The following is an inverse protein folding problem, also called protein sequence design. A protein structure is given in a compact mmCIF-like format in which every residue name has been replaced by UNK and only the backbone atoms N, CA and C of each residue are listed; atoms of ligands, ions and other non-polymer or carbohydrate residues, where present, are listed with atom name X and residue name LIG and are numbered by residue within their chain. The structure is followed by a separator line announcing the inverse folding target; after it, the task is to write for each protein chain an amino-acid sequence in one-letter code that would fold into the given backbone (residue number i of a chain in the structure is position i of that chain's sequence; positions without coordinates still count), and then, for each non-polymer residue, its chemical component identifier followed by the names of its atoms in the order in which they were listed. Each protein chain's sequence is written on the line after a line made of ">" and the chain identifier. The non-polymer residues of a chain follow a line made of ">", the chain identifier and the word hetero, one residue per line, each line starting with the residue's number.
data_IF_418274486628
#
_entry.id   IF_418274486628
#
_cell.length_a   1.000
_cell.length_b   1.000
_cell.length_c   1.000
_cell.angle_alpha   90.00
_cell.angle_beta   90.00
_cell.angle_gamma   90.00
#
_symmetry.space_group_name_H-M   'P 1'
#
loop_
_entity.id
_entity.type
_entity.pdbx_description
1 polymer ?
#
# COMPACT_ATOMS: atom_id res chain seq x y z
N UNK A 1 -45.28 -16.86 -14.34
CA UNK A 1 -44.28 -17.99 -14.45
C UNK A 1 -44.31 -18.98 -13.14
N UNK A 2 -45.28 -19.73 -13.53
CA UNK A 2 -45.54 -21.10 -12.57
C UNK A 2 -44.20 -21.73 -13.56
N UNK A 3 -43.26 -22.36 -12.56
CA UNK A 3 -42.20 -23.28 -13.24
C UNK A 3 -40.89 -22.53 -12.86
N UNK A 4 -40.62 -21.33 -12.81
CA UNK A 4 -39.32 -20.81 -12.19
C UNK A 4 -38.72 -21.67 -10.82
N UNK A 5 -37.20 -22.61 -11.26
CA UNK A 5 -36.52 -23.08 -10.57
C UNK A 5 -35.84 -22.67 -9.37
N UNK A 6 -35.44 -21.03 -9.77
CA UNK A 6 -34.54 -20.31 -9.02
C UNK A 6 -34.49 -18.76 -10.47
N UNK A 7 -34.73 -18.03 -9.22
CA UNK A 7 -34.58 -16.09 -9.72
C UNK A 7 -33.71 -15.66 -8.69
N UNK A 8 -32.97 -15.00 -8.97
CA UNK A 8 -32.48 -14.05 -8.06
C UNK A 8 -31.41 -12.85 -9.01
N UNK A 9 -30.93 -11.98 -8.57
CA UNK A 9 -30.12 -10.39 -8.61
C UNK A 9 -28.48 -11.60 -8.84
N UNK A 10 -28.00 -11.03 -10.49
CA UNK A 10 -26.76 -11.17 -10.39
C UNK A 10 -25.73 -9.75 -11.42
N UNK A 11 -24.41 -9.85 -11.52
CA UNK A 11 -23.89 -9.23 -12.27
C UNK A 11 -23.57 -10.14 -13.60
N UNK A 12 -23.76 -9.91 -14.81
CA UNK A 12 -23.00 -10.88 -16.18
C UNK A 12 -21.85 -9.59 -16.71
N UNK A 13 -20.93 -10.43 -17.16
CA UNK A 13 -19.97 -9.91 -17.62
C UNK A 13 -20.49 -9.70 -19.64
N UNK A 14 -20.51 -8.40 -20.17
CA UNK A 14 -21.30 -7.87 -21.71
C UNK A 14 -20.90 -8.65 -22.32
N UNK A 15 -20.60 -9.45 -23.44
CA UNK A 15 -19.63 -10.30 -24.06
C UNK A 15 -18.81 -8.99 -24.80
N UNK A 16 -20.02 -8.35 -25.42
CA UNK A 16 -18.97 -7.27 -26.35
C UNK A 16 -18.06 -5.95 -25.54
N UNK A 17 -18.54 -5.49 -24.80
CA UNK A 17 -18.52 -4.13 -23.93
C UNK A 17 -17.49 -4.58 -22.67
N UNK A 18 -17.60 -5.72 -22.77
CA UNK A 18 -16.44 -6.79 -21.28
C UNK A 18 -16.95 -6.06 -19.81
N UNK A 19 -17.99 -5.28 -19.90
CA UNK A 19 -18.16 -4.30 -18.51
C UNK A 19 -19.58 -5.01 -17.66
N UNK A 20 -19.43 -5.23 -17.02
CA UNK A 20 -20.03 -5.92 -16.22
C UNK A 20 -21.67 -5.06 -15.87
N UNK A 21 -22.76 -5.79 -15.83
CA UNK A 21 -24.37 -5.40 -15.38
C UNK A 21 -25.11 -5.97 -14.52
N UNK A 22 -25.75 -5.35 -13.67
CA UNK A 22 -27.05 -6.58 -12.99
C UNK A 22 -28.21 -6.63 -14.01
N UNK A 23 -28.52 -7.74 -13.90
CA UNK A 23 -29.76 -8.63 -14.54
C UNK A 23 -29.89 -9.75 -13.42
N UNK A 24 -31.60 -9.75 -13.68
CA UNK A 24 -32.43 -10.80 -13.15
C UNK A 24 -32.41 -11.94 -13.84
N UNK A 25 -31.23 -12.85 -12.92
CA UNK A 25 -31.36 -14.58 -13.61
C UNK A 25 -32.57 -15.38 -13.08
N UNK A 26 -33.09 -16.17 -14.43
CA UNK A 26 -34.28 -17.33 -14.03
C UNK A 26 -33.62 -18.39 -14.86
N UNK A 27 -33.89 -19.09 -14.11
CA UNK A 27 -33.60 -20.90 -14.36
C UNK A 27 -34.33 -21.30 -14.01
N UNK A 28 -35.07 -22.08 -15.57
CA UNK A 28 -36.35 -22.66 -15.44
C UNK A 28 -35.61 -24.43 -16.05
N UNK A 29 -36.57 -25.23 -16.06
CA UNK A 29 -36.37 -26.61 -16.90
C UNK A 29 -35.93 -26.36 -18.36
N UNK A 30 -35.97 -25.70 -18.81
CA UNK A 30 -35.84 -25.37 -20.48
C UNK A 30 -34.42 -24.60 -20.72
N UNK A 31 -34.64 -23.39 -19.48
CA UNK A 31 -33.84 -22.05 -20.41
C UNK A 31 -33.45 -21.51 -19.12
N UNK A 32 -32.04 -21.11 -19.30
CA UNK A 32 -31.40 -19.55 -18.80
C UNK A 32 -31.23 -18.72 -18.85
N UNK A 33 -32.13 -17.82 -18.12
CA UNK A 33 -32.33 -16.31 -19.47
C UNK A 33 -32.31 -15.34 -17.87
N UNK A 34 -31.75 -13.81 -18.40
CA UNK A 34 -31.38 -12.80 -17.88
C UNK A 34 -32.09 -11.63 -18.37
N UNK A 35 -32.62 -10.72 -17.14
CA UNK A 35 -33.59 -10.12 -17.65
C UNK A 35 -32.97 -8.50 -16.91
N UNK A 36 -33.65 -7.21 -17.44
CA UNK A 36 -32.82 -6.04 -17.11
C UNK A 36 -33.70 -5.81 -15.88
N UNK A 37 -35.13 -6.03 -15.49
CA UNK A 37 -35.81 -5.74 -14.29
C UNK A 37 -36.27 -6.80 -13.69
N UNK A 38 -36.73 -7.08 -12.68
CA UNK A 38 -38.00 -8.35 -12.33
C UNK A 38 -39.28 -8.33 -12.89
N UNK A 39 -39.76 -9.14 -12.93
CA UNK A 39 -41.43 -9.14 -13.53
C UNK A 39 -41.56 -8.75 -15.16
N UNK A 40 -40.26 -8.17 -15.89
CA UNK A 40 -40.65 -7.75 -16.84
C UNK A 40 -39.96 -9.08 -18.30
N UNK A 41 -40.45 -9.48 -18.75
CA UNK A 41 -39.82 -11.12 -18.96
C UNK A 41 -40.54 -10.77 -20.48
N UNK A 42 -40.62 -9.72 -21.36
CA UNK A 42 -40.94 -9.40 -22.69
C UNK A 42 -39.57 -9.28 -23.34
N UNK A 43 -38.76 -8.97 -23.02
CA UNK A 43 -37.33 -9.31 -23.11
C UNK A 43 -36.19 -9.37 -22.47
N UNK A 44 -35.60 -10.53 -22.91
CA UNK A 44 -34.68 -11.17 -21.71
C UNK A 44 -33.35 -10.84 -22.96
N UNK A 45 -32.40 -10.71 -21.79
CA UNK A 45 -31.09 -10.01 -22.68
C UNK A 45 -29.91 -10.86 -22.77
N UNK A 46 -30.33 -12.52 -22.59
CA UNK A 46 -29.83 -13.43 -23.06
C UNK A 46 -30.64 -14.78 -22.72
N UNK A 47 -30.66 -15.69 -23.41
CA UNK A 47 -31.37 -17.12 -23.19
C UNK A 47 -30.37 -17.98 -23.97
N UNK A 48 -30.39 -19.16 -22.69
CA UNK A 48 -29.44 -20.51 -22.49
C UNK A 48 -30.48 -21.10 -23.08
N UNK A 49 -30.58 -22.16 -23.57
CA UNK A 49 -31.00 -23.60 -22.99
C UNK A 49 -30.45 -24.02 -22.78
N UNK A 50 -30.68 -24.70 -21.21
CA UNK A 50 -30.49 -26.07 -20.54
C UNK A 50 -29.59 -27.10 -20.96
N UNK A 51 -30.53 -27.91 -21.77
CA UNK A 51 -29.82 -28.61 -22.66
C UNK A 51 -28.22 -28.61 -23.58
N UNK A 52 -28.05 -26.97 -23.68
CA UNK A 52 -26.90 -26.49 -24.74
C UNK A 52 -26.50 -26.36 -23.78
N UNK A 53 -25.71 -26.20 -22.11
CA UNK A 53 -25.20 -26.23 -21.49
C UNK A 53 -23.98 -26.97 -20.85
N UNK A 54 -22.74 -27.21 -22.14
CA UNK A 54 -21.50 -28.17 -21.49
C UNK A 54 -21.18 -27.97 -20.39
N UNK A 55 -20.54 -26.78 -19.60
CA UNK A 55 -19.89 -27.17 -18.51
C UNK A 55 -20.91 -25.81 -17.82
N UNK A 56 -20.66 -25.83 -16.38
CA UNK A 56 -21.26 -24.76 -15.55
C UNK A 56 -20.21 -25.26 -14.19
N UNK A 57 -19.18 -24.20 -14.03
CA UNK A 57 -17.98 -24.17 -12.92
C UNK A 57 -17.69 -22.74 -12.31
N UNK A 58 -16.91 -23.09 -11.15
CA UNK A 58 -16.58 -21.71 -10.94
C UNK A 58 -15.46 -21.23 -11.86
N UNK A 59 -15.13 -19.91 -11.19
CA UNK A 59 -14.33 -18.95 -12.67
C UNK A 59 -13.44 -17.62 -11.98
N UNK A 60 -12.43 -18.79 -11.71
CA UNK A 60 -11.23 -17.82 -10.98
C UNK A 60 -10.42 -17.14 -11.84
N UNK A 61 -10.79 -16.90 -12.87
CA UNK A 61 -9.48 -15.89 -13.81
C UNK A 61 -10.03 -14.31 -13.51
N UNK A 62 -11.04 -14.29 -13.41
CA UNK A 62 -11.49 -12.64 -12.92
C UNK A 62 -11.22 -12.66 -12.07
N UNK A 63 -10.41 -11.52 -11.86
CA UNK A 63 -9.77 -10.51 -10.63
C UNK A 63 -10.75 -9.35 -10.12
N UNK A 64 -11.38 -8.84 -11.28
CA UNK A 64 -11.99 -7.76 -10.51
C UNK A 64 -13.64 -8.13 -9.85
N UNK A 65 -14.06 -9.28 -9.75
CA UNK A 65 -15.46 -9.52 -9.05
C UNK A 65 -15.16 -11.03 -8.20
N UNK A 66 -15.81 -10.90 -7.22
CA UNK A 66 -15.91 -12.10 -6.78
C UNK A 66 -17.14 -13.18 -6.51
N UNK A 67 -17.27 -14.39 -5.91
CA UNK A 67 -18.16 -15.18 -6.40
C UNK A 67 -18.24 -15.43 -7.80
N UNK A 68 -17.48 -15.47 -8.66
CA UNK A 68 -17.95 -15.66 -9.98
C UNK A 68 -17.71 -17.08 -10.69
N UNK A 69 -18.12 -17.07 -11.52
CA UNK A 69 -18.51 -18.44 -12.39
C UNK A 69 -18.87 -18.50 -13.54
N UNK A 70 -18.80 -19.30 -14.27
CA UNK A 70 -18.60 -19.28 -15.98
C UNK A 70 -20.26 -20.53 -16.57
N UNK A 71 -20.48 -20.18 -17.48
CA UNK A 71 -21.49 -21.28 -18.14
C UNK A 71 -20.77 -21.02 -19.20
N UNK A 72 -20.43 -22.27 -19.99
CA UNK A 72 -20.13 -22.07 -21.12
C UNK A 72 -21.13 -23.54 -22.22
N UNK A 73 -21.22 -22.72 -23.46
CA UNK A 73 -22.31 -23.55 -23.99
C UNK A 73 -20.34 -23.78 -25.34
N UNK A 74 -21.17 -24.25 -26.74
CA UNK A 74 -20.58 -24.80 -27.47
C UNK A 74 -20.19 -23.70 -28.39
N UNK A 75 -21.08 -22.73 -28.13
CA UNK A 75 -20.64 -21.47 -29.26
C UNK A 75 -20.30 -20.22 -28.49
N UNK A 76 -20.49 -20.17 -26.76
CA UNK A 76 -20.21 -18.95 -26.01
C UNK A 76 -19.50 -19.20 -24.93
N UNK A 77 -19.08 -18.49 -23.98
CA UNK A 77 -19.22 -18.66 -22.58
C UNK A 77 -19.95 -17.32 -21.98
N UNK A 78 -19.97 -17.43 -21.01
CA UNK A 78 -21.10 -16.45 -20.37
C UNK A 78 -20.56 -16.54 -18.62
N UNK A 79 -19.62 -15.22 -18.10
CA UNK A 79 -19.23 -14.65 -17.13
C UNK A 79 -20.54 -14.37 -16.21
N UNK A 80 -20.97 -14.91 -14.83
CA UNK A 80 -21.77 -14.18 -13.89
C UNK A 80 -21.08 -14.05 -12.49
N UNK A 81 -21.44 -13.19 -11.60
CA UNK A 81 -20.97 -12.97 -10.44
C UNK A 81 -22.10 -13.04 -9.57
N UNK A 82 -22.12 -13.78 -8.54
CA UNK A 82 -23.30 -14.05 -7.78
C UNK A 82 -23.03 -12.47 -6.62
N UNK A 83 -23.85 -12.38 -5.38
CA UNK A 83 -23.99 -12.37 -4.50
C UNK A 83 -22.77 -12.63 -3.37
N UNK A 84 -22.88 -13.74 -2.79
CA UNK A 84 -22.61 -14.49 -2.09
C UNK A 84 -21.37 -15.45 -2.38
N UNK A 85 -20.74 -16.39 -1.90
CA UNK A 85 -20.31 -17.64 -2.78
C UNK A 85 -21.74 -18.94 -2.02
N UNK A 86 -21.95 -18.92 -0.62
CA UNK A 86 -23.43 -19.63 -1.07
C UNK A 86 -24.66 -19.59 -2.20
N UNK A 87 -24.56 -18.63 -2.86
CA UNK A 87 -25.66 -17.61 -3.93
C UNK A 87 -25.16 -18.44 -5.20
N UNK A 88 -23.74 -18.49 -5.07
CA UNK A 88 -23.03 -18.86 -6.40
C UNK A 88 -23.05 -20.55 -6.10
N UNK A 89 -22.78 -20.79 -5.10
CA UNK A 89 -22.90 -22.82 -5.31
C UNK A 89 -24.20 -22.67 -5.29
N UNK A 90 -24.87 -22.25 -4.74
CA UNK A 90 -26.11 -23.08 -5.23
C UNK A 90 -27.28 -22.67 -6.76
N UNK A 91 -26.42 -21.30 -7.34
CA UNK A 91 -26.87 -21.31 -9.02
C UNK A 91 -26.11 -22.24 -9.81
N UNK A 92 -25.05 -22.91 -9.53
CA UNK A 92 -24.48 -23.96 -10.48
C UNK A 92 -24.32 -25.18 -9.55
N UNK A 93 -25.25 -25.68 -8.52
CA UNK A 93 -25.43 -26.97 -8.16
C UNK A 93 -26.84 -27.06 -9.18
N UNK A 94 -27.58 -26.15 -8.91
CA UNK A 94 -28.94 -26.38 -9.55
C UNK A 94 -28.84 -26.34 -11.42
N UNK A 95 -28.19 -24.88 -12.19
CA UNK A 95 -27.80 -25.45 -13.07
C UNK A 95 -27.09 -26.41 -13.77
N UNK A 96 -26.38 -27.42 -12.83
CA UNK A 96 -25.81 -28.65 -13.23
C UNK A 96 -26.49 -29.73 -13.23
N UNK A 97 -27.74 -29.68 -12.47
CA UNK A 97 -28.11 -30.68 -12.11
C UNK A 97 -29.42 -30.23 -13.23
N UNK A 98 -29.97 -29.69 -13.49
CA UNK A 98 -31.45 -29.31 -14.89
C UNK A 98 -30.22 -29.60 -15.90
N UNK A 99 -28.89 -29.52 -16.08
CA UNK A 99 -28.20 -29.62 -17.70
C UNK A 99 -28.19 -31.67 -17.83
N UNK A 100 -28.42 -32.14 -16.16
CA UNK A 100 -27.81 -33.13 -16.42
C UNK A 100 -29.17 -34.27 -16.34
N UNK A 101 -30.48 -34.09 -16.20
CA UNK A 101 -31.95 -34.25 -15.84
C UNK A 101 -32.85 -33.68 -16.68
N UNK A 102 -33.28 -34.39 -17.90
CA UNK A 102 -33.94 -33.63 -18.81
C UNK A 102 -35.49 -33.72 -18.41
N UNK A 103 -35.55 -34.92 -17.51
CA UNK A 103 -37.37 -35.75 -17.45
C UNK A 103 -37.41 -35.63 -15.84
N UNK A 104 -38.42 -34.52 -15.20
CA UNK A 104 -38.92 -34.80 -14.20
C UNK A 104 -40.76 -34.49 -15.10
N UNK A 105 -41.55 -35.16 -14.04
CA UNK A 105 -43.16 -35.30 -14.64
C UNK A 105 -43.56 -34.66 -13.75
N UNK A 106 -44.32 -33.66 -14.02
CA UNK A 106 -45.14 -32.55 -13.38
C UNK A 106 -45.77 -33.01 -11.82
N UNK A 107 -45.23 -32.64 -10.40
CA UNK A 107 -45.42 -32.57 -9.56
C UNK A 107 -45.09 -31.49 -8.58
N UNK A 108 -46.38 -30.84 -8.03
CA UNK A 108 -46.53 -29.78 -7.91
C UNK A 108 -45.87 -29.84 -6.20
N UNK A 109 -44.91 -29.38 -6.20
CA UNK A 109 -44.20 -28.82 -5.29
C UNK A 109 -43.01 -28.30 -5.36
N UNK A 110 -42.55 -26.90 -5.72
CA UNK A 110 -41.81 -26.30 -6.53
C UNK A 110 -41.15 -25.32 -5.28
N UNK A 111 -39.52 -25.83 -4.48
CA UNK A 111 -38.59 -24.86 -4.45
C UNK A 111 -37.49 -25.86 -3.17
N UNK A 112 -37.88 -26.58 -2.58
CA UNK A 112 -37.42 -26.66 -1.15
C UNK A 112 -36.86 -27.75 -1.25
N UNK A 113 -37.50 -29.32 -2.24
CA UNK A 113 -36.82 -30.11 -2.47
C UNK A 113 -35.91 -30.13 -3.19
N UNK A 114 -35.57 -29.69 -4.17
CA UNK A 114 -34.41 -29.36 -5.05
C UNK A 114 -33.38 -28.56 -4.58
N UNK A 115 -33.58 -27.77 -3.93
CA UNK A 115 -32.46 -27.01 -2.87
C UNK A 115 -32.01 -28.00 -1.96
N UNK A 116 -32.90 -29.30 -1.23
CA UNK A 116 -32.04 -30.15 -0.45
C UNK A 116 -31.43 -30.59 -1.14
N UNK A 117 -31.89 -30.97 -2.39
CA UNK A 117 -30.78 -32.18 -2.88
C UNK A 117 -29.69 -31.63 -3.55
N UNK A 118 -29.57 -30.28 -3.83
CA UNK A 118 -28.20 -29.62 -4.25
C UNK A 118 -27.47 -29.29 -3.44
N UNK A 119 -28.28 -28.89 -2.20
CA UNK A 119 -27.23 -29.06 -1.03
C UNK A 119 -27.13 -30.12 0.18
N UNK A 120 -26.86 -31.38 -0.99
CA UNK A 120 -26.61 -32.60 0.16
C UNK A 120 -25.40 -32.25 0.31
N UNK A 121 -24.89 -33.12 1.49
CA UNK A 121 -23.72 -32.96 1.93
C UNK A 121 -23.11 -33.55 0.74
N UNK A 122 -23.02 -34.50 0.36
CA UNK A 122 -22.68 -35.21 -1.11
C UNK A 122 -21.99 -34.50 -2.11
N UNK A 123 -23.09 -33.40 -2.58
CA UNK A 123 -23.05 -32.52 -3.72
C UNK A 123 -22.04 -31.58 -3.01
N UNK A 124 -22.13 -30.69 -1.92
CA UNK A 124 -21.18 -29.77 -1.42
C UNK A 124 -20.09 -30.86 -1.09
N UNK A 125 -19.50 -31.37 -0.98
CA UNK A 125 -18.05 -31.99 -0.94
C UNK A 125 -17.97 -32.45 -2.29
N UNK A 126 -18.40 -32.71 -3.26
CA UNK A 126 -17.82 -33.22 -4.38
C UNK A 126 -17.75 -31.66 -5.18
N UNK A 127 -18.18 -30.77 -4.83
CA UNK A 127 -17.94 -29.47 -5.26
C UNK A 127 -17.32 -28.67 -4.77
N UNK A 128 -16.33 -28.97 -3.17
CA UNK A 128 -15.71 -28.18 -2.61
C UNK A 128 -14.46 -28.82 -3.21
N UNK A 129 -14.30 -30.65 -3.28
CA UNK A 129 -13.04 -31.49 -3.59
C UNK A 129 -12.82 -30.80 -4.87
N UNK A 130 -13.82 -30.39 -6.17
CA UNK A 130 -13.21 -29.80 -7.07
C UNK A 130 -12.81 -28.21 -7.16
N UNK A 131 -13.57 -27.72 -6.38
CA UNK A 131 -13.35 -26.27 -5.90
C UNK A 131 -11.49 -26.24 -5.43
N UNK A 132 -11.05 -27.16 -4.61
CA UNK A 132 -9.60 -27.05 -4.04
C UNK A 132 -8.78 -27.56 -4.85
N UNK A 133 -9.11 -28.77 -5.97
CA UNK A 133 -8.30 -29.30 -6.57
C UNK A 133 -7.82 -27.98 -7.89
N UNK A 134 -8.98 -27.33 -8.15
CA UNK A 134 -8.77 -25.94 -9.07
C UNK A 134 -7.71 -24.68 -8.33
N UNK A 135 -7.73 -24.90 -7.11
CA UNK A 135 -6.42 -23.61 -6.21
C UNK A 135 -5.84 -24.41 -6.25
N UNK A 136 -5.44 -25.51 -6.02
CA UNK A 136 -3.97 -26.19 -6.21
C UNK A 136 -3.23 -26.31 -7.40
N UNK A 137 -4.06 -26.47 -8.29
CA UNK A 137 -3.57 -26.21 -10.14
C UNK A 137 -3.15 -25.15 -10.12
N UNK A 138 -4.01 -24.21 -9.89
CA UNK A 138 -3.12 -22.68 -10.00
C UNK A 138 -2.35 -22.28 -8.93
N UNK A 139 -2.25 -22.53 -7.55
CA UNK A 139 -1.12 -22.31 -6.84
C UNK A 139 -0.10 -22.59 -7.56
N UNK A 140 -0.08 -23.90 -8.15
CA UNK A 140 1.24 -24.75 -8.95
C UNK A 140 1.87 -23.42 -9.61
N UNK A 141 0.64 -23.92 -10.72
CA UNK A 141 1.24 -22.54 -11.78
C UNK A 141 1.98 -21.10 -11.90
N UNK A 142 1.20 -20.87 -10.83
CA UNK A 142 1.67 -19.43 -10.25
C UNK A 142 3.56 -19.64 -10.09
N UNK A 143 3.18 -20.20 -8.48
CA UNK A 143 4.63 -20.62 -8.38
C UNK A 143 5.90 -20.94 -9.49
N UNK A 144 5.04 -21.80 -10.22
CA UNK A 144 6.03 -21.79 -11.76
C UNK A 144 6.30 -20.70 -12.45
N UNK A 145 5.42 -19.52 -12.71
CA UNK A 145 5.40 -18.68 -13.31
C UNK A 145 6.17 -17.68 -12.29
N UNK A 146 6.30 -17.83 -11.10
CA UNK A 146 7.45 -16.65 -9.98
C UNK A 146 8.79 -17.18 -10.38
N UNK A 147 8.86 -18.71 -10.43
CA UNK A 147 10.57 -19.28 -10.27
C UNK A 147 11.20 -18.76 -11.71
N UNK A 148 10.25 -18.65 -12.87
CA UNK A 148 10.70 -18.72 -13.79
C UNK A 148 11.04 -17.11 -13.83
N UNK A 149 10.75 -16.05 -13.73
CA UNK A 149 10.55 -14.85 -13.90
C UNK A 149 12.17 -14.52 -12.59
N UNK A 150 12.05 -15.41 -11.36
CA UNK A 150 13.35 -14.96 -10.85
C UNK A 150 14.50 -15.57 -10.86
N UNK A 151 14.49 -16.91 -11.96
CA UNK A 151 15.74 -17.19 -12.38
C UNK A 151 15.97 -16.25 -13.37
N UNK A 152 15.19 -15.59 -14.38
CA UNK A 152 15.41 -14.72 -15.61
C UNK A 152 16.36 -13.31 -14.85
N UNK A 153 15.47 -12.60 -13.55
CA UNK A 153 16.22 -11.75 -12.91
C UNK A 153 17.92 -12.14 -12.33
N UNK A 154 17.73 -13.50 -11.87
CA UNK A 154 19.20 -13.86 -11.40
C UNK A 154 20.48 -14.08 -12.59
N UNK A 155 19.79 -14.07 -13.57
CA UNK A 155 20.82 -14.10 -14.51
C UNK A 155 21.25 -12.82 -14.84
N UNK A 156 20.24 -11.68 -15.29
CA UNK A 156 20.68 -11.07 -15.56
C UNK A 156 21.53 -9.87 -14.57
N UNK A 157 21.24 -10.11 -13.58
CA UNK A 157 22.30 -9.89 -11.92
C UNK A 157 23.59 -10.20 -12.30
N UNK A 158 23.64 -11.31 -12.78
CA UNK A 158 25.04 -12.06 -12.61
C UNK A 158 25.81 -11.26 -14.20
N UNK A 159 24.90 -10.60 -15.39
CA UNK A 159 25.50 -10.40 -16.30
C UNK A 159 25.89 -9.19 -15.71
N UNK A 160 25.49 -8.36 -14.91
CA UNK A 160 25.35 -6.42 -14.74
C UNK A 160 26.58 -6.63 -13.59
N UNK A 161 27.04 -7.67 -12.51
CA UNK A 161 27.96 -8.16 -12.04
C UNK A 161 29.02 -7.93 -12.48
N UNK A 162 29.38 -9.55 -13.47
CA UNK A 162 30.40 -9.05 -14.53
C UNK A 162 30.61 -7.98 -15.07
N UNK A 163 29.98 -7.31 -15.46
CA UNK A 163 30.51 -5.98 -16.69
C UNK A 163 30.55 -4.88 -15.24
N UNK A 164 30.17 -4.72 -14.10
CA UNK A 164 30.79 -3.98 -13.01
C UNK A 164 32.20 -4.20 -12.69
N UNK A 165 32.39 -5.58 -12.35
CA UNK A 165 33.52 -6.39 -11.67
C UNK A 165 34.69 -5.54 -13.09
N UNK A 166 34.15 -5.77 -14.27
CA UNK A 166 35.76 -5.18 -15.33
C UNK A 166 35.61 -3.66 -14.92
N UNK A 167 34.53 -3.07 -14.84
CA UNK A 167 34.86 -1.93 -15.03
C UNK A 167 35.68 -1.02 -13.43
N UNK A 168 35.37 -1.56 -12.42
CA UNK A 168 36.17 -1.50 -11.06
C UNK A 168 37.81 -2.02 -11.12
N UNK A 169 37.88 -3.49 -11.57
CA UNK A 169 39.32 -3.40 -12.11
C UNK A 169 40.19 -2.56 -12.93
N UNK A 170 39.41 -2.08 -14.23
CA UNK A 170 39.83 -1.10 -14.88
C UNK A 170 40.19 0.16 -14.17
N UNK A 171 38.90 0.85 -13.47
CA UNK A 171 39.59 1.93 -12.38
C UNK A 171 40.37 1.65 -11.23
N UNK A 172 40.21 0.72 -10.58
CA UNK A 172 41.71 0.27 -9.91
C UNK A 172 42.96 0.28 -10.54
N UNK A 173 42.99 -0.07 -11.91
CA UNK A 173 44.69 -0.18 -12.11
C UNK A 173 44.79 1.53 -12.70
N UNK A 174 43.88 2.33 -13.15
CA UNK A 174 44.03 3.66 -12.90
C UNK A 174 44.14 4.53 -11.95
N UNK A 175 43.57 4.09 -10.84
CA UNK A 175 43.99 4.58 -9.30
C UNK A 175 45.08 4.40 -9.09
N UNK A 176 45.38 3.28 -9.02
CA UNK A 176 46.97 2.96 -9.00
C UNK A 176 47.94 3.49 -10.15
N UNK A 177 48.03 3.53 -10.77
CA UNK A 177 48.64 4.69 -12.11
C UNK A 177 49.03 5.68 -11.19
N UNK A 178 47.75 6.45 -11.24
CA UNK A 178 47.56 7.39 -10.47
C UNK A 178 48.37 8.06 -9.33
N UNK A 179 48.07 7.28 -8.66
CA UNK A 179 48.89 7.39 -6.91
C UNK A 179 50.41 7.13 -7.25
N UNK A 180 50.66 6.15 -7.87
CA UNK A 180 52.04 5.62 -7.97
C UNK A 180 52.96 7.42 -8.97
N UNK A 181 52.10 8.43 -9.80
CA UNK A 181 52.63 9.46 -10.36
C UNK A 181 52.67 10.49 -8.85
N UNK A 182 51.55 10.43 -8.16
CA UNK A 182 51.40 11.20 -6.97
C UNK A 182 52.82 11.31 -5.90
N UNK A 183 53.17 9.82 -6.03
CA UNK A 183 54.24 9.05 -4.92
C UNK A 183 55.64 9.42 -5.73
N UNK A 184 55.89 9.89 -6.70
CA UNK A 184 57.00 9.68 -7.70
C UNK A 184 57.86 11.10 -6.91
N UNK A 185 59.38 10.91 -7.19
CA UNK A 185 60.08 12.63 -6.73
C UNK A 185 60.49 13.18 -7.78
N UNK A 186 59.52 13.28 -8.89
CA UNK A 186 59.26 13.75 -10.19
C UNK A 186 58.63 15.59 -10.04
N UNK A 187 59.14 16.38 -10.39
CA UNK A 187 58.66 18.12 -10.55
C UNK A 187 57.49 17.74 -10.66
N UNK A 188 56.72 18.86 -9.96
CA UNK A 188 54.99 19.28 -10.14
C UNK A 188 54.48 18.99 -11.63
N UNK A 189 55.53 19.78 -12.79
CA UNK A 189 55.14 19.58 -14.04
C UNK A 189 55.08 18.87 -14.82
N UNK A 190 56.19 17.71 -14.36
CA UNK A 190 56.56 16.35 -15.07
C UNK A 190 55.37 15.94 -14.45
N UNK A 191 54.91 15.34 -13.52
CA UNK A 191 53.76 14.75 -12.88
C UNK A 191 52.19 15.52 -13.51
N UNK A 192 52.13 16.81 -13.51
CA UNK A 192 50.82 17.13 -14.24
C UNK A 192 51.10 16.89 -15.77
N UNK A 193 52.28 16.78 -16.93
CA UNK A 193 52.22 16.19 -17.87
C UNK A 193 51.78 14.55 -17.57
N UNK A 194 52.15 13.58 -16.83
CA UNK A 194 52.27 12.20 -16.39
C UNK A 194 50.53 12.25 -16.49
N UNK A 195 50.18 12.99 -15.68
CA UNK A 195 48.86 12.53 -15.86
C UNK A 195 47.59 12.62 -16.63
N UNK A 196 48.07 13.74 -17.09
CA UNK A 196 47.40 14.20 -18.57
C UNK A 196 47.96 13.44 -19.81
N UNK A 197 48.51 12.58 -19.42
CA UNK A 197 48.94 11.25 -20.47
C UNK A 197 47.52 9.63 -20.09
N UNK A 198 47.54 9.78 -19.00
CA UNK A 198 46.12 9.03 -18.75
C UNK A 198 45.38 8.98 -19.49
N UNK A 199 44.84 7.85 -20.06
CA UNK A 199 43.89 8.39 -21.71
C UNK A 199 42.43 8.46 -20.47
N UNK A 200 41.61 9.47 -21.05
CA UNK A 200 40.70 10.23 -20.54
C UNK A 200 39.20 9.35 -20.81
N UNK A 201 39.56 8.46 -21.57
CA UNK A 201 38.16 7.64 -21.63
C UNK A 201 37.53 7.02 -20.58
N UNK A 202 38.26 7.26 -19.81
CA UNK A 202 37.48 6.51 -18.40
C UNK A 202 37.69 7.12 -16.91
N UNK A 203 37.92 8.48 -17.10
CA UNK A 203 38.02 9.60 -16.19
C UNK A 203 36.31 9.90 -16.30
N UNK A 204 35.32 9.22 -16.55
CA UNK A 204 33.81 9.58 -16.40
C UNK A 204 33.92 9.44 -14.69
N UNK A 205 34.18 10.73 -14.20
CA UNK A 205 33.15 10.50 -12.98
C UNK A 205 31.81 10.51 -13.64
N UNK A 206 31.34 9.22 -13.87
CA UNK A 206 29.42 8.85 -13.91
C UNK A 206 29.70 9.37 -12.86
N UNK A 207 27.83 10.03 -13.24
CA UNK A 207 27.00 10.48 -12.37
C UNK A 207 27.03 9.50 -11.11
N UNK A 208 26.90 9.37 -10.11
CA UNK A 208 27.15 8.03 -9.50
C UNK A 208 25.62 7.33 -8.89
N UNK A 209 24.65 6.95 -10.26
CA UNK A 209 23.45 6.64 -10.34
C UNK A 209 22.89 5.72 -9.71
N UNK A 210 23.63 5.66 -8.80
CA UNK A 210 24.01 4.48 -7.63
C UNK A 210 23.73 5.29 -5.95
N UNK A 211 24.15 6.36 -6.05
CA UNK A 211 24.25 6.65 -4.73
C UNK A 211 22.81 7.71 -4.64
N UNK A 212 21.80 7.06 -4.11
CA UNK A 212 20.36 7.74 -3.96
C UNK A 212 20.26 7.56 -2.39
N UNK A 213 21.14 7.92 -1.42
CA UNK A 213 21.05 7.55 0.12
C UNK A 213 22.28 7.62 0.90
N UNK A 214 23.59 7.88 0.01
CA UNK A 214 24.56 8.38 0.96
C UNK A 214 24.71 9.74 1.08
N UNK A 215 24.47 10.01 2.38
CA UNK A 215 24.60 11.82 2.65
C UNK A 215 26.48 12.04 3.12
N UNK A 216 26.49 12.34 2.48
CA UNK A 216 28.10 12.98 1.98
C UNK A 216 28.13 14.31 3.19
N UNK A 217 28.20 13.55 4.45
CA UNK A 217 28.67 14.99 5.53
C UNK A 217 29.50 15.81 4.95
N UNK A 218 29.59 16.93 4.78
CA UNK A 218 30.36 17.80 4.51
C UNK A 218 30.44 19.00 5.64
N UNK A 219 31.22 19.48 6.51
CA UNK A 219 31.35 20.15 7.33
C UNK A 219 32.23 21.60 6.80
N UNK A 220 31.19 22.72 6.48
CA UNK A 220 31.57 23.87 5.11
C UNK A 220 31.58 25.21 6.31
N UNK A 221 32.50 25.88 6.23
CA UNK A 221 32.72 27.00 7.42
C UNK A 221 31.00 28.10 6.14
N UNK A 222 30.41 28.90 7.69
CA UNK A 222 29.49 29.72 7.18
C UNK A 222 29.98 30.46 5.86
N UNK A 223 31.33 31.30 6.01
CA UNK A 223 31.83 32.38 5.28
C UNK A 223 31.68 31.66 3.68
N UNK A 224 31.71 30.58 3.34
CA UNK A 224 32.14 30.01 2.41
C UNK A 224 30.82 29.31 1.69
N UNK A 225 29.52 29.17 2.36
CA UNK A 225 28.07 28.54 1.97
C UNK A 225 27.67 29.18 0.45
N UNK A 226 28.09 30.32 0.54
CA UNK A 226 27.58 31.52 -0.55
C UNK A 226 28.64 31.10 -1.84
N UNK A 227 29.72 30.63 -1.95
CA UNK A 227 30.52 30.22 -2.86
C UNK A 227 30.34 28.76 -2.85
N UNK A 228 29.46 27.82 -2.17
CA UNK A 228 29.59 26.52 -2.78
C UNK A 228 28.14 25.77 -3.16
N UNK A 229 27.32 26.66 -2.61
CA UNK A 229 25.82 26.58 -3.16
C UNK A 229 25.78 27.46 -4.42
N UNK A 230 25.23 26.80 -5.40
CA UNK A 230 24.96 27.84 -6.89
C UNK A 230 23.17 27.81 -6.49
N UNK A 231 22.68 28.51 -7.06
CA UNK A 231 21.17 28.58 -7.13
C UNK A 231 20.27 28.01 -7.68
N UNK A 232 20.87 26.92 -8.27
CA UNK A 232 19.71 25.22 -8.63
C UNK A 232 19.93 23.97 -7.56
N UNK A 233 20.22 24.51 -6.77
CA UNK A 233 20.45 23.19 -5.59
C UNK A 233 19.61 23.52 -4.57
N UNK A 234 18.03 22.43 -4.36
CA UNK A 234 17.84 22.77 -3.33
C UNK A 234 18.26 21.59 -2.37
N UNK A 235 18.77 22.42 -0.91
CA UNK A 235 19.76 22.03 0.08
C UNK A 235 18.63 21.46 1.46
N UNK A 236 18.33 20.08 1.69
CA UNK A 236 17.65 20.26 2.40
C UNK A 236 18.39 20.06 4.24
N UNK A 237 18.28 20.65 4.98
CA UNK A 237 19.13 20.87 6.12
C UNK A 237 18.89 19.90 6.80
N UNK A 238 19.51 18.82 7.39
CA UNK A 238 19.31 17.74 8.26
C UNK A 238 20.36 18.37 9.56
N UNK A 239 19.59 18.42 10.88
CA UNK A 239 20.13 19.23 12.00
C UNK A 239 21.00 17.72 12.46
N UNK A 240 22.13 17.54 12.24
CA UNK A 240 23.11 16.41 12.54
C UNK A 240 23.02 16.05 14.44
N UNK A 241 22.93 16.73 14.54
CA UNK A 241 21.95 16.26 16.14
C UNK A 241 20.78 15.85 16.42
N UNK A 242 19.69 16.37 15.24
CA UNK A 242 18.39 15.41 15.48
C UNK A 242 18.11 13.87 15.50
N UNK A 243 17.44 13.32 16.20
CA UNK A 243 17.17 12.12 16.65
C UNK A 243 15.68 12.08 16.20
N UNK A 244 15.21 10.64 16.17
CA UNK A 244 14.31 9.87 15.96
C UNK A 244 13.79 8.98 16.63
N UNK A 245 12.58 9.17 17.18
CA UNK A 245 11.56 7.51 17.63
C UNK A 245 10.32 7.88 17.29
N UNK A 246 10.14 6.41 17.02
CA UNK A 246 9.14 5.42 15.97
C UNK A 246 7.92 5.26 16.70
N UNK A 247 7.44 5.17 16.80
CA UNK A 247 6.28 4.08 17.89
C UNK A 247 5.60 3.11 18.04
N UNK A 248 6.12 2.85 16.35
CA UNK A 248 5.55 1.43 15.52
C UNK A 248 6.47 0.91 14.52
N UNK A 249 6.55 -0.95 14.92
CA UNK A 249 7.42 -1.54 14.55
C UNK A 249 7.34 -1.44 12.10
N UNK A 250 5.60 -1.28 12.17
CA UNK A 250 5.44 -1.24 10.90
C UNK A 250 4.22 -0.54 10.77
N UNK A 251 3.91 0.39 9.40
CA UNK A 251 3.20 1.20 8.51
C UNK A 251 2.15 0.09 7.83
N UNK A 252 0.64 0.28 7.60
CA UNK A 252 0.11 -0.89 7.16
C UNK A 252 -1.08 0.23 6.05
N UNK A 253 -1.38 -0.81 4.79
CA UNK A 253 -2.00 0.04 4.00
C UNK A 253 -3.45 -0.49 4.10
N UNK A 254 -3.91 -0.25 5.57
CA UNK A 254 -5.24 -0.74 6.18
C UNK A 254 -6.50 0.60 6.19
N UNK A 255 -6.38 1.44 4.84
CA UNK A 255 -7.22 2.56 4.79
C UNK A 255 -7.98 3.39 6.16
N UNK A 256 -6.77 4.13 6.42
CA UNK A 256 -6.75 5.20 7.60
C UNK A 256 -7.60 6.11 6.71
N UNK A 257 -8.93 6.65 7.27
CA UNK A 257 -10.17 7.41 6.74
C UNK A 257 -9.75 8.72 7.60
N UNK A 258 -10.31 9.79 6.30
CA UNK A 258 -10.07 11.14 7.03
C UNK A 258 -11.72 11.90 6.60
N UNK A 259 -12.43 12.27 7.74
CA UNK A 259 -13.98 12.38 7.13
C UNK A 259 -14.11 13.56 8.23
N UNK A 260 -14.87 14.67 7.41
CA UNK A 260 -15.25 15.78 8.55
C UNK A 260 -14.17 16.26 8.87
N UNK A 261 -13.96 17.44 9.83
CA UNK A 261 -13.38 18.17 10.35
C UNK A 261 -12.72 17.50 12.08
N UNK A 262 -12.52 15.89 11.50
CA UNK A 262 -11.80 15.19 12.54
C UNK A 262 -10.27 15.22 12.71
N UNK A 263 -10.00 14.98 14.18
CA UNK A 263 -8.38 14.98 14.47
C UNK A 263 -7.66 14.36 14.69
N UNK A 264 -6.57 13.42 14.06
CA UNK A 264 -5.43 13.01 14.62
C UNK A 264 -5.06 13.27 15.75
N UNK A 265 -5.12 12.86 17.12
CA UNK A 265 -4.25 13.31 18.02
C UNK A 265 -3.61 12.60 19.34
N UNK A 266 -2.38 12.77 19.74
CA UNK A 266 -1.46 11.57 20.29
C UNK A 266 -0.99 12.80 21.56
N UNK A 267 -0.89 12.23 22.72
CA UNK A 267 -0.62 12.62 23.83
C UNK A 267 0.71 11.71 24.29
N UNK A 268 1.78 12.46 25.00
CA UNK A 268 3.06 11.93 25.13
C UNK A 268 3.10 13.23 25.77
N UNK A 269 4.97 12.28 26.79
CA UNK A 269 5.57 12.91 27.85
C UNK A 269 6.88 12.59 27.61
N UNK A 270 7.93 13.18 28.10
CA UNK A 270 9.80 12.98 27.71
C UNK A 270 9.80 13.07 28.91
N UNK A 271 11.11 12.23 29.33
CA UNK A 271 11.92 12.09 30.52
C UNK A 271 13.10 12.87 30.71
N UNK A 272 12.99 13.38 29.41
CA UNK A 272 14.58 14.27 29.25
C UNK A 272 14.16 15.85 28.72
N UNK A 273 14.64 17.34 29.24
CA UNK A 273 14.38 17.80 28.17
C UNK A 273 15.07 17.63 27.11
N UNK A 274 13.86 18.16 26.26
CA UNK A 274 14.61 18.03 24.59
C UNK A 274 13.63 18.70 23.62
N UNK A 275 14.27 19.65 22.58
CA UNK A 275 13.85 20.13 21.94
C UNK A 275 12.88 19.33 20.43
N UNK A 276 11.34 19.63 20.21
CA UNK A 276 10.43 18.64 19.24
C UNK A 276 10.79 19.65 18.16
N UNK A 277 11.57 19.04 16.88
CA UNK A 277 11.49 19.22 15.38
C UNK A 277 10.73 18.75 14.57
N UNK A 278 10.16 17.99 14.64
CA UNK A 278 9.33 17.44 13.60
C UNK A 278 8.45 16.39 14.39
N UNK A 279 7.63 16.37 13.38
CA UNK A 279 6.17 14.79 13.82
C UNK A 279 6.28 14.38 12.08
N UNK A 280 6.45 12.83 12.28
CA UNK A 280 5.89 12.35 11.07
C UNK A 280 4.76 11.44 11.55
N UNK A 281 4.13 11.61 9.86
CA UNK A 281 2.60 11.09 10.02
C UNK A 281 2.41 10.46 8.67
N UNK A 282 1.76 9.43 8.47
CA UNK A 282 1.58 8.66 7.83
C UNK A 282 1.20 9.08 6.22
N UNK A 283 1.74 8.61 4.94
CA UNK A 283 1.94 8.92 3.63
C UNK A 283 0.20 8.17 2.79
N UNK A 284 -0.32 9.07 1.62
CA UNK A 284 -1.24 7.87 1.00
C UNK A 284 -0.48 6.73 0.74
N UNK A 285 -0.95 5.43 0.80
CA UNK A 285 -0.59 4.55 0.23
C UNK A 285 -0.97 3.90 -1.39
N UNK A 286 -1.60 4.36 -1.84
CA UNK A 286 -2.47 4.43 -3.24
C UNK A 286 -1.74 5.44 -4.22
N UNK A 287 -1.06 5.11 -5.73
CA UNK A 287 -0.62 5.73 -6.53
C UNK A 287 -1.86 7.08 -6.83
N UNK A 288 -0.77 8.12 -6.97
CA UNK A 288 -1.96 9.56 -7.51
C UNK A 288 -2.51 9.67 -6.00
N UNK A 289 -2.80 9.10 -5.01
CA UNK A 289 -3.20 9.76 -3.32
C UNK A 289 -2.65 11.09 -3.45
N UNK A 290 -3.40 11.90 -2.90
CA UNK A 290 -3.17 13.50 -2.67
C UNK A 290 -4.11 13.41 -1.10
N UNK A 291 -3.41 13.88 0.07
CA UNK A 291 -3.24 14.47 1.25
C UNK A 291 -3.63 15.37 1.69
N UNK A 292 -4.00 16.24 2.29
CA UNK A 292 -4.00 17.40 2.73
C UNK A 292 -3.82 17.78 4.15
N UNK A 293 -2.73 18.26 4.60
CA UNK A 293 -2.74 18.86 6.46
C UNK A 293 -3.05 20.08 6.10
N UNK A 294 -4.27 20.35 6.61
CA UNK A 294 -5.09 21.55 7.33
C UNK A 294 -4.36 22.49 8.11
N UNK A 295 -4.43 21.86 9.34
CA UNK A 295 -3.76 22.16 10.66
C UNK A 295 -3.02 21.41 11.14
N UNK A 296 -1.63 21.70 11.93
CA UNK A 296 -0.48 21.26 12.55
C UNK A 296 -0.35 22.29 13.73
N UNK A 297 -0.78 21.45 14.94
CA UNK A 297 -0.74 21.97 16.38
C UNK A 297 0.07 20.81 17.57
N UNK A 298 1.00 21.53 18.35
CA UNK A 298 1.44 21.10 19.71
C UNK A 298 1.01 21.67 21.04
N UNK A 299 0.61 21.08 21.92
CA UNK A 299 -0.22 21.49 22.99
C UNK A 299 0.52 21.08 24.18
N UNK A 300 0.47 22.18 25.13
CA UNK A 300 1.08 22.22 26.27
C UNK A 300 -0.51 21.44 27.34
N UNK A 301 -0.11 20.15 27.34
CA UNK A 301 -0.71 19.52 28.17
C UNK A 301 -1.71 17.81 27.67
N UNK A 302 -2.79 17.18 28.03
CA UNK A 302 -3.09 16.07 27.17
C UNK A 302 -4.53 16.02 26.85
N UNK A 303 -4.97 17.43 26.75
CA UNK A 303 -6.31 17.75 26.24
C UNK A 303 -6.18 18.33 25.03
N UNK A 304 -6.93 18.30 24.10
CA UNK A 304 -7.33 18.99 22.71
C UNK A 304 -7.54 20.58 23.24
N UNK A 305 -7.64 20.89 23.95
CA UNK A 305 -8.03 22.44 24.73
C UNK A 305 -7.03 22.86 25.10
N UNK A 306 -6.23 22.34 25.44
CA UNK A 306 -4.83 22.80 26.28
C UNK A 306 -4.22 23.73 25.35
N UNK A 307 -3.49 24.57 25.81
CA UNK A 307 -2.92 25.89 25.58
C UNK A 307 -1.71 25.57 24.25
N UNK A 308 -2.03 26.43 23.15
CA UNK A 308 -0.96 26.02 22.54
C UNK A 308 0.50 26.42 22.25
N UNK A 309 1.61 25.32 22.26
CA UNK A 309 2.52 25.87 22.36
C UNK A 309 3.26 25.86 20.74
N UNK A 310 2.72 25.38 19.83
CA UNK A 310 3.25 25.37 18.84
C UNK A 310 2.21 25.60 17.51
N UNK A 311 1.68 26.40 16.36
CA UNK A 311 0.73 25.77 15.43
C UNK A 311 1.98 26.02 14.02
N UNK A 312 1.76 25.22 13.17
CA UNK A 312 2.39 25.45 11.67
C UNK A 312 1.93 26.15 10.88
N UNK A 313 2.14 27.36 10.36
CA UNK A 313 1.89 28.01 9.69
C UNK A 313 1.31 28.00 8.76
N UNK A 314 1.88 26.91 7.48
CA UNK A 314 1.33 26.46 5.88
C UNK A 314 0.70 25.07 6.56
N UNK A 315 0.12 25.19 5.42
CA UNK A 315 -1.38 24.07 4.79
C UNK A 315 -0.14 23.55 3.73
N UNK A 316 -0.19 22.25 3.72
CA UNK A 316 0.53 21.28 2.55
C UNK A 316 -0.23 20.23 2.39
N UNK A 317 0.74 19.88 1.17
CA UNK A 317 -0.04 18.54 0.55
C UNK A 317 1.35 17.36 0.29
N UNK A 318 0.37 15.77 0.95
CA UNK A 318 1.37 14.50 0.76
C UNK A 318 1.11 13.78 -0.31
N UNK A 319 1.79 13.17 -1.10
CA UNK A 319 1.64 12.31 -2.36
C UNK A 319 2.16 10.95 -2.09
N UNK A 320 1.14 9.78 -2.90
CA UNK A 320 1.98 8.73 -2.59
C UNK A 320 3.73 8.74 -2.50
N UNK A 321 4.41 7.63 -2.13
CA UNK A 321 5.46 7.43 -1.95
C UNK A 321 6.02 6.10 -2.20
N UNK A 322 6.57 5.00 -3.35
CA UNK A 322 6.73 3.94 -2.92
C UNK A 322 7.81 3.67 -2.04
N UNK A 323 8.65 4.36 -1.39
CA UNK A 323 9.89 4.40 -0.78
C UNK A 323 9.27 4.58 0.79
N UNK A 324 8.31 5.38 1.05
CA UNK A 324 7.82 6.34 2.15
C UNK A 324 6.99 6.12 2.60
N UNK A 325 6.38 5.42 3.62
CA UNK A 325 5.30 5.46 4.17
C UNK A 325 4.94 6.31 5.18
N UNK A 326 5.53 6.85 5.91
CA UNK A 326 5.92 8.20 6.89
C UNK A 326 6.36 9.54 6.18
N UNK A 327 6.01 10.63 6.29
CA UNK A 327 6.08 12.25 5.94
C UNK A 327 6.70 12.84 7.12
N UNK A 328 8.00 13.49 7.26
CA UNK A 328 8.38 13.97 8.38
C UNK A 328 7.73 15.55 8.21
N UNK A 329 6.68 16.13 9.08
CA UNK A 329 5.85 17.12 9.19
C UNK A 329 7.46 18.19 9.81
N UNK A 330 8.19 19.02 9.28
CA UNK A 330 9.65 19.60 10.41
C UNK A 330 8.74 21.39 10.59
N UNK A 331 8.82 21.40 12.07
CA UNK A 331 8.78 22.65 12.32
C UNK A 331 9.52 23.25 11.74
N UNK A 332 9.07 24.76 11.81
CA UNK A 332 9.88 26.12 11.54
C UNK A 332 10.61 26.22 12.60
N UNK A 333 10.04 26.39 14.05
CA UNK A 333 10.67 26.69 15.33
C UNK A 333 10.31 25.29 16.34
N UNK A 334 11.48 24.99 16.86
CA UNK A 334 11.20 23.76 17.76
C UNK A 334 10.45 24.15 19.35
N UNK A 335 9.65 23.14 19.71
CA UNK A 335 9.11 23.30 20.85
C UNK A 335 9.99 22.27 21.90
N UNK A 336 10.45 23.39 22.61
CA UNK A 336 10.76 22.71 24.07
C UNK A 336 10.00 22.18 25.09
N UNK A 337 10.00 20.65 25.10
CA UNK A 337 9.35 19.80 25.97
C UNK A 337 10.20 20.15 26.48
N UNK A 338 9.63 20.09 28.16
CA UNK A 338 10.07 19.98 29.65
C UNK A 338 9.78 18.69 30.03
N UNK A 339 10.93 17.67 30.50
CA UNK A 339 10.64 16.62 31.47
C UNK A 339 9.30 16.56 32.46
N UNK A 340 8.61 15.34 32.08
CA UNK A 340 7.91 15.10 33.23
C UNK A 340 5.89 15.95 32.92
N UNK A 341 6.69 17.05 31.57
CA UNK A 341 5.12 17.86 31.59
C UNK A 341 4.84 16.74 30.14
N UNK A 342 3.11 16.89 30.34
CA UNK A 342 3.01 16.52 29.05
C UNK A 342 2.28 17.33 27.72
N UNK A 343 2.52 16.28 26.65
CA UNK A 343 2.23 17.80 25.22
C UNK A 343 0.99 16.54 24.36
N UNK A 344 0.67 17.79 23.53
CA UNK A 344 -0.33 16.54 22.31
C UNK A 344 -0.21 16.87 21.18
N UNK A 345 0.52 16.41 20.32
CA UNK A 345 0.09 16.95 18.41
C UNK A 345 -1.35 16.59 18.67
N UNK A 346 -1.66 16.98 17.57
CA UNK A 346 -2.85 16.92 16.79
C UNK A 346 -2.69 18.12 15.51
N UNK A 347 -3.50 17.07 14.60
CA UNK A 347 -3.37 17.23 12.87
C UNK A 347 -5.22 17.54 12.59
N UNK A 348 -5.47 18.27 11.41
CA UNK A 348 -6.44 18.01 10.65
C UNK A 348 -5.58 17.78 9.34
N UNK A 349 -6.09 16.42 8.74
CA UNK A 349 -6.18 15.95 8.00
C UNK A 349 -7.06 15.86 6.78
N UNK A 350 -7.14 15.81 5.85
CA UNK A 350 -8.02 15.37 4.57
C UNK A 350 -7.66 14.67 3.15
N UNK A 351 -8.45 14.45 2.38
CA UNK A 351 -8.27 13.50 1.08
C UNK A 351 -7.92 12.28 1.51
N UNK A 352 -7.04 12.14 0.37
CA UNK A 352 -6.77 10.26 0.16
C UNK A 352 -6.55 9.79 1.75
N UNK A 353 -6.64 8.11 1.51
CA UNK A 353 -6.59 7.44 2.71
C UNK A 353 -5.23 7.24 3.02
N UNK A 354 -4.71 7.60 3.97
CA UNK A 354 -3.37 6.55 4.24
C UNK A 354 -2.52 5.47 4.71
N UNK A 355 -1.57 5.14 4.63
CA UNK A 355 -1.08 4.61 5.61
C UNK A 355 -1.15 4.59 7.02
N UNK A 356 -1.54 3.33 8.47
CA UNK A 356 -1.94 3.70 9.72
C UNK A 356 -0.77 3.07 10.28
N UNK A 357 -0.39 3.50 11.60
CA UNK A 357 0.62 2.63 12.58
C UNK A 357 -0.49 1.67 13.19
N UNK A 358 0.34 0.32 13.19
CA UNK A 358 -0.30 -0.57 14.21
C UNK A 358 0.47 -0.95 15.12
N UNK A 359 -0.20 -1.62 16.10
CA UNK A 359 0.56 -2.44 17.21
C UNK A 359 1.65 -1.37 18.04
N UNK A 360 1.14 -0.44 18.32
CA UNK A 360 2.08 0.64 18.42
C UNK A 360 2.89 0.75 20.30
N UNK A 361 3.93 1.24 20.45
CA UNK A 361 4.44 1.43 21.93
C UNK A 361 4.15 2.37 22.37
N UNK A 362 3.47 1.76 23.54
CA UNK A 362 3.02 2.88 24.79
C UNK A 362 4.23 3.74 25.01
N UNK A 363 5.39 3.16 25.49
CA UNK A 363 6.59 3.64 25.74
C UNK A 363 7.63 3.25 24.92
N UNK A 364 8.73 4.28 24.26
CA UNK A 364 9.61 4.04 23.53
C UNK A 364 10.49 4.98 24.26
N UNK A 365 11.81 4.02 23.89
CA UNK A 365 13.33 4.60 24.68
C UNK A 365 14.08 5.14 23.62
N UNK A 366 14.29 6.51 23.17
CA UNK A 366 14.66 7.28 21.90
C UNK A 366 16.57 7.08 22.36
N UNK A 367 17.31 7.72 21.41
CA UNK A 367 18.95 7.93 21.26
C UNK A 367 18.63 8.99 22.13
N UNK A 368 19.89 9.01 23.13
CA UNK A 368 20.30 9.21 24.50
C UNK A 368 18.95 9.41 25.76
N UNK A 369 19.03 7.82 25.30
CA UNK A 369 18.42 7.76 26.71
C UNK A 369 16.74 8.36 27.32
N UNK A 370 16.49 9.17 26.05
CA UNK A 370 15.23 9.69 26.74
C UNK A 370 13.73 8.81 25.92
N UNK A 371 12.96 8.08 27.69
CA UNK A 371 12.04 7.58 27.35
C UNK A 371 10.48 8.69 26.59
N UNK A 372 10.00 8.07 25.47
CA UNK A 372 8.62 8.82 25.57
C UNK A 372 7.57 7.88 25.63
N UNK A 373 6.62 8.53 26.80
CA UNK A 373 5.61 7.68 26.86
C UNK A 373 4.33 8.35 26.47
N UNK A 374 3.40 7.45 25.68
CA UNK A 374 2.39 7.85 25.00
C UNK A 374 0.89 7.57 25.58
N UNK A 375 0.06 8.71 25.43
CA UNK A 375 -1.48 8.62 25.87
C UNK A 375 -2.31 9.17 25.40
N UNK A 376 -3.57 8.49 25.16
CA UNK A 376 -4.67 8.58 25.14
C UNK A 376 -5.50 10.23 24.92
N UNK A 377 -5.35 11.71 23.53
CA UNK A 377 -5.58 12.20 24.23
C UNK A 377 -6.78 12.81 24.18
N UNK A 378 -7.38 13.78 25.26
CA UNK A 378 -8.41 14.04 26.28
C UNK A 378 -9.35 15.14 25.51
N UNK A 379 -10.38 14.61 24.70
CA UNK A 379 -11.29 15.68 23.50
C UNK A 379 -12.14 16.60 24.16
N UNK A 380 -12.33 18.03 23.72
CA UNK A 380 -13.08 18.43 24.10
C UNK A 380 -14.30 18.50 23.68
N UNK A 381 -15.33 19.15 24.22
CA UNK A 381 -16.60 18.47 23.44
C UNK A 381 -17.03 18.69 22.44
N UNK A 382 -16.44 20.11 21.88
CA UNK A 382 -16.78 20.35 20.66
C UNK A 382 -15.54 20.02 19.29
N UNK A 383 -14.29 18.83 20.14
CA UNK A 383 -13.29 18.43 19.30
C UNK A 383 -13.55 16.78 18.87
N UNK A 384 -13.59 16.38 17.63
CA UNK A 384 -13.92 15.08 17.18
C UNK A 384 -12.44 14.37 16.73
N UNK A 385 -12.65 13.33 17.63
CA UNK A 385 -11.43 12.34 17.18
C UNK A 385 -11.48 11.89 16.12
N UNK A 386 -10.56 11.62 15.02
CA UNK A 386 -10.22 10.57 14.20
C UNK A 386 -9.84 8.80 14.39
N UNK A 387 -10.35 9.12 15.97
CA UNK A 387 -9.54 7.49 16.28
C UNK A 387 -8.16 7.25 16.02
N UNK A 388 -7.13 8.34 16.44
CA UNK A 388 -6.05 7.84 16.37
C UNK A 388 -5.64 7.64 18.30
N UNK A 389 -4.99 6.68 18.82
CA UNK A 389 -4.77 6.64 19.99
C UNK A 389 -3.54 5.65 20.10
N UNK A 390 -3.14 5.69 21.25
CA UNK A 390 -1.98 4.48 21.51
C UNK A 390 -1.49 3.05 20.87
N UNK A 391 -2.65 2.61 20.42
CA UNK A 391 -2.25 1.72 19.82
C UNK A 391 -2.46 1.52 18.16
N UNK A 392 -2.87 2.57 17.55
CA UNK A 392 -3.30 2.62 15.70
C UNK A 392 -3.16 4.47 15.98
N UNK A 393 -2.61 4.92 14.43
CA UNK A 393 -2.94 6.07 13.87
C UNK A 393 -2.12 6.60 13.22
N UNK A 394 -2.44 7.78 12.12
CA UNK A 394 -1.56 8.15 11.46
C UNK A 394 -0.18 8.92 11.92
N UNK A 395 0.20 9.60 13.39
CA UNK A 395 1.29 9.75 14.21
C UNK A 395 2.26 8.76 14.05
N UNK A 396 3.45 8.94 13.27
CA UNK A 396 4.02 7.48 13.77
C UNK A 396 5.73 7.73 14.57
N UNK A 397 6.64 9.58 13.91
CA UNK A 397 7.52 9.65 14.38
C UNK A 397 7.44 10.99 15.15
N UNK A 398 8.23 11.26 15.66
CA UNK A 398 9.02 12.27 16.61
C UNK A 398 10.13 12.39 16.52
N UNK A 399 10.63 13.78 16.54
CA UNK A 399 11.85 14.76 15.92
C UNK A 399 12.46 15.11 17.11
N UNK A 400 13.32 15.04 17.23
CA UNK A 400 13.95 15.78 18.59
C UNK A 400 15.57 15.99 18.47
N UNK A 401 15.61 17.16 19.12
CA UNK A 401 16.99 17.63 19.84
C UNK A 401 17.21 17.57 21.12
N UNK A 402 18.35 17.34 21.84
CA UNK A 402 19.02 17.24 23.05
C UNK A 402 18.65 18.45 23.21
N UNK A 403 18.02 19.03 24.78
CA UNK A 403 18.50 19.97 25.09
C UNK A 403 19.33 20.89 25.26
N UNK A 404 20.05 21.74 25.29
CA UNK A 404 21.19 21.92 25.84
C UNK A 404 21.17 22.10 27.42
N UNK A 405 21.95 21.63 27.75
CA UNK A 405 22.22 21.70 29.15
C UNK A 405 22.62 22.97 29.65
N UNK A 406 21.98 24.33 29.83
CA UNK A 406 22.49 25.25 30.39
C UNK A 406 23.42 24.81 31.51
N UNK A 407 24.81 24.97 31.58
CA UNK A 407 25.39 25.02 32.68
C UNK A 407 24.49 25.75 33.88
N UNK A 408 23.93 25.39 35.00
CA UNK A 408 23.22 25.31 36.11
C UNK A 408 25.13 25.70 37.00
#
# INVERSE_FOLDING_TARGET
>A
MEGAIKTGWIEKKSHYLKKWRKRWLVLDENYLRTYKFPYQFDKSTATIRVSAITDASPYLNETSKDFCFKISTPTRQYLISATSDVDMIGWLNLINHARKSPQVPNFSSFNCLYERKALSEVSLISSFSKFKEILNNREQELIDVLDEAYQSTIEEAKIESCHLDKILQKETESYQAFQGILSSNDSIVNKIRAIQKIPAQNLNFKKFDYIEGVDIKVSVHEENLKKVISSNIEVCWENPQEVKVRRTTITRALKWRYTGERMDSLSFSVSEDVMLTGVGICMPYKFGGLTQVKDFQVLKGNSSASAVAYKHPHKFSMQFSPDESVFKVSMERPVNLVKGNKYTVMFCIEGSHTFKCVDCMQIVVGPGNVNWEFENTVFAQNHQSNRCDTVCGPIADFYYVAGNRRNS
#
